data_IF_569987236354
#
_entry.id   IF_569987236354
#
_cell.length_a   1.000
_cell.length_b   1.000
_cell.length_c   1.000
_cell.angle_alpha   90.00
_cell.angle_beta   90.00
_cell.angle_gamma   90.00
#
_symmetry.space_group_name_H-M   'P 1'
#
loop_
_entity.id
_entity.type
_entity.pdbx_description
1 polymer ?
#
# COMPACT_ATOMS: atom_id res chain seq x y z
N UNK A 1 -6.40 0.82 5.61
CA UNK A 1 -6.24 1.55 4.06
C UNK A 1 -5.84 1.11 2.67
N UNK A 2 -5.95 1.67 1.58
CA UNK A 2 -5.62 0.87 0.59
C UNK A 2 -5.24 2.16 -0.22
N UNK A 3 -4.40 1.77 -1.10
CA UNK A 3 -3.28 3.17 -1.95
C UNK A 3 -3.17 1.90 -3.26
N UNK A 4 -3.59 3.42 -4.36
CA UNK A 4 -3.27 2.71 -6.00
C UNK A 4 -2.04 3.49 -6.03
N UNK A 5 -1.07 2.61 -6.89
CA UNK A 5 0.29 3.72 -7.12
C UNK A 5 0.33 3.16 -8.36
N UNK A 6 0.61 4.51 -9.18
CA UNK A 6 0.47 4.75 -10.39
C UNK A 6 2.51 4.69 -11.09
N UNK A 7 2.41 3.42 -11.15
CA UNK A 7 3.42 2.96 -12.00
C UNK A 7 4.40 4.20 -12.94
N UNK A 8 3.93 5.39 -13.29
CA UNK A 8 4.08 6.47 -14.23
C UNK A 8 5.24 7.11 -13.49
N UNK A 9 4.67 7.88 -12.20
CA UNK A 9 5.53 8.37 -10.91
C UNK A 9 6.57 7.59 -10.28
N UNK A 10 6.74 6.40 -10.63
CA UNK A 10 7.78 5.84 -9.89
C UNK A 10 9.25 6.28 -10.28
N UNK A 11 9.36 7.74 -10.80
CA UNK A 11 10.53 8.59 -11.40
C UNK A 11 11.60 8.57 -9.95
N UNK A 12 12.36 7.67 -9.52
CA UNK A 12 13.77 7.83 -8.99
C UNK A 12 13.83 9.05 -7.80
N UNK A 13 12.81 9.52 -7.46
CA UNK A 13 13.17 10.38 -6.00
C UNK A 13 13.26 10.11 -5.01
N UNK A 14 14.37 10.28 -3.80
CA UNK A 14 14.23 10.13 -2.80
C UNK A 14 12.72 10.14 -1.61
N UNK A 15 12.17 11.35 -1.80
CA UNK A 15 11.35 12.14 -1.45
C UNK A 15 9.92 10.96 -1.35
N UNK A 16 9.98 10.69 -2.39
CA UNK A 16 9.05 9.33 -2.48
C UNK A 16 8.61 8.38 -1.37
N UNK A 17 10.11 7.43 -1.45
CA UNK A 17 10.52 6.85 -0.35
C UNK A 17 10.46 7.38 0.63
N UNK A 18 10.79 8.48 1.54
CA UNK A 18 10.97 9.18 2.54
C UNK A 18 9.05 9.26 3.18
N UNK A 19 8.52 9.63 2.05
CA UNK A 19 7.04 9.78 2.30
C UNK A 19 5.95 8.32 2.69
N UNK A 20 6.87 6.95 2.25
CA UNK A 20 6.30 6.08 1.90
C UNK A 20 6.98 5.52 3.25
N UNK A 21 7.99 6.05 3.81
CA UNK A 21 8.40 5.00 5.66
C UNK A 21 7.71 6.22 6.36
N UNK A 22 7.34 7.11 6.30
CA UNK A 22 6.84 8.20 7.43
C UNK A 22 5.29 7.24 7.52
N UNK A 23 4.27 7.15 6.06
CA UNK A 23 3.37 7.03 6.51
C UNK A 23 3.16 5.46 6.72
N UNK A 24 4.17 4.48 6.17
CA UNK A 24 4.06 2.87 7.09
C UNK A 24 4.70 2.73 8.55
N UNK A 25 5.14 3.73 8.66
CA UNK A 25 5.39 4.46 10.18
C UNK A 25 4.26 4.98 11.31
N UNK A 26 3.03 5.64 10.58
CA UNK A 26 2.02 5.81 11.16
C UNK A 26 1.17 4.64 11.49
N UNK A 27 1.16 4.47 10.31
CA UNK A 27 0.11 3.44 10.14
C UNK A 27 0.24 1.79 10.86
N UNK A 28 1.39 1.55 10.61
CA UNK A 28 2.00 0.88 11.83
C UNK A 28 1.94 0.94 13.45
N UNK A 29 2.21 2.16 14.08
CA UNK A 29 1.65 2.83 15.38
C UNK A 29 -0.02 2.74 15.78
N UNK A 30 -0.52 2.71 14.61
CA UNK A 30 -2.82 2.49 14.60
C UNK A 30 -3.02 1.39 14.60
N UNK A 31 -2.11 -0.04 13.83
CA UNK A 31 -2.50 -0.99 13.64
C UNK A 31 -3.29 -1.11 11.97
N UNK A 32 -3.06 0.09 11.56
CA UNK A 32 -3.72 -0.34 10.56
C UNK A 32 -3.17 -0.82 9.63
N UNK A 33 -4.00 -1.59 8.67
CA UNK A 33 -2.89 -2.33 7.70
C UNK A 33 -2.88 -1.52 6.54
N UNK A 34 -2.07 -1.44 5.78
CA UNK A 34 -1.89 -0.81 4.27
C UNK A 34 -1.52 -2.26 3.07
N UNK A 35 -2.97 -1.68 2.49
CA UNK A 35 -2.54 -2.54 0.96
C UNK A 35 -2.15 -1.15 -0.64
N UNK A 36 -0.93 -1.57 -1.08
CA UNK A 36 -0.64 -0.76 -2.25
C UNK A 36 -1.05 -1.41 -3.33
N UNK A 37 -2.02 -1.05 -4.41
CA UNK A 37 -1.92 -2.06 -5.69
C UNK A 37 -1.25 -1.01 -6.71
N UNK A 38 -0.71 -1.67 -7.75
CA UNK A 38 -0.30 -1.19 -8.98
C UNK A 38 -1.46 -0.38 -9.74
N UNK A 39 -0.89 0.31 -10.91
CA UNK A 39 -2.51 0.90 -11.55
C UNK A 39 -2.14 -0.02 -12.50
N UNK A 40 -1.08 -0.71 -12.82
CA UNK A 40 -1.06 -1.77 -13.96
C UNK A 40 -1.00 -3.27 -13.55
N UNK A 41 -1.39 -3.29 -12.47
CA UNK A 41 -1.39 -5.22 -11.79
C UNK A 41 -2.49 -5.66 -12.02
N UNK A 42 -3.16 -6.80 -11.80
CA UNK A 42 -4.54 -7.38 -11.98
C UNK A 42 -4.33 -7.88 -10.78
N UNK A 43 -5.60 -8.39 -10.37
CA UNK A 43 -6.01 -9.85 -9.66
C UNK A 43 -6.58 -8.35 -8.02
N UNK A 44 -6.81 -7.19 -8.04
CA UNK A 44 -7.14 -6.52 -6.91
C UNK A 44 -7.64 -6.80 -5.98
N UNK A 45 -9.05 -7.19 -6.40
CA UNK A 45 -9.82 -8.07 -5.94
C UNK A 45 -9.24 -9.15 -4.42
N UNK A 46 -8.50 -10.02 -5.54
CA UNK A 46 -7.82 -11.30 -4.30
C UNK A 46 -7.12 -10.52 -3.39
N UNK A 47 -6.00 -9.55 -3.71
CA UNK A 47 -5.26 -9.12 -2.79
C UNK A 47 -5.74 -8.49 -1.97
N UNK A 48 -6.98 -7.99 -1.81
CA UNK A 48 -7.89 -7.42 -0.66
C UNK A 48 -8.55 -8.22 -0.24
N UNK A 49 -9.35 -9.34 -0.72
CA UNK A 49 -9.98 -10.34 0.20
C UNK A 49 -9.19 -11.02 1.20
N UNK A 50 -7.80 -11.38 0.36
CA UNK A 50 -6.85 -11.75 0.78
C UNK A 50 -6.32 -11.41 2.18
N UNK A 51 -5.88 -10.09 1.81
CA UNK A 51 -5.58 -9.02 3.38
C UNK A 51 -6.71 -8.90 4.37
N UNK A 52 -8.57 -8.77 3.89
CA UNK A 52 -8.81 -8.65 4.94
C UNK A 52 -9.22 -10.39 5.73
N UNK A 53 -9.13 -11.20 4.68
CA UNK A 53 -8.77 -12.55 5.68
C UNK A 53 -8.13 -12.68 6.71
N UNK A 54 -6.74 -12.01 6.63
CA UNK A 54 -5.57 -11.98 7.40
C UNK A 54 -5.84 -11.02 8.72
N UNK A 55 -6.63 -9.96 8.66
CA UNK A 55 -7.05 -9.18 9.15
C UNK A 55 -8.35 -9.68 10.29
N UNK A 56 -9.52 -10.71 9.78
CA UNK A 56 -10.48 -10.81 10.63
C UNK A 56 -10.12 -11.86 11.48
N UNK A 57 -9.21 -12.97 10.83
CA UNK A 57 -8.50 -14.52 11.55
C UNK A 57 -7.92 -13.72 12.40
#
# INVERSE_FOLDING_TARGET
>A
MIEVDGYKYHKKDNKQKERDILKNNILSKYNIPLIRLTTNGSREKDIIINKLNNIIN
#
